data_IF_316913845163
#
_entry.id   IF_316913845163
#
_cell.length_a   1.000
_cell.length_b   1.000
_cell.length_c   1.000
_cell.angle_alpha   90.00
_cell.angle_beta   90.00
_cell.angle_gamma   90.00
#
_symmetry.space_group_name_H-M   'P 1'
#
loop_
_entity.id
_entity.type
_entity.pdbx_description
1 polymer ?
#
# COMPACT_ATOMS: atom_id res chain seq x y z
N UNK A 1 2.27 -2.68 14.58
CA UNK A 1 1.38 -3.45 13.89
C UNK A 1 2.24 -4.88 14.19
N UNK A 2 3.17 -5.30 13.09
CA UNK A 2 4.26 -6.15 12.50
C UNK A 2 5.35 -6.38 13.73
N UNK A 3 5.43 -6.01 14.55
CA UNK A 3 6.64 -5.85 15.72
C UNK A 3 6.50 -7.03 16.63
N UNK A 4 5.09 -7.88 16.74
CA UNK A 4 5.01 -8.80 17.67
C UNK A 4 5.05 -9.77 16.96
N UNK A 5 4.91 -10.30 16.01
CA UNK A 5 5.35 -11.12 14.58
C UNK A 5 6.90 -11.14 14.42
N UNK A 6 7.89 -10.16 14.82
CA UNK A 6 9.41 -9.87 14.86
C UNK A 6 9.97 -10.58 15.48
N UNK A 7 9.34 -9.81 16.93
CA UNK A 7 9.44 -10.14 18.43
C UNK A 7 8.63 -11.06 19.40
N UNK A 8 7.79 -11.46 19.02
CA UNK A 8 6.97 -12.56 20.13
C UNK A 8 7.25 -12.58 21.41
N UNK A 9 8.44 -12.85 22.11
CA UNK A 9 8.94 -12.94 23.42
C UNK A 9 8.93 -10.71 23.79
N UNK A 10 8.65 -9.98 23.14
CA UNK A 10 9.25 -8.50 22.82
C UNK A 10 8.32 -8.14 24.02
N UNK A 11 6.85 -8.26 24.48
CA UNK A 11 5.78 -8.32 25.43
C UNK A 11 6.36 -9.14 26.81
N UNK A 12 6.97 -9.90 27.37
CA UNK A 12 7.38 -10.73 28.05
C UNK A 12 8.27 -9.58 29.43
N UNK A 13 8.22 -9.96 30.54
CA UNK A 13 8.36 -8.74 31.83
C UNK A 13 9.73 -8.73 31.34
N UNK A 14 10.24 -9.88 31.90
CA UNK A 14 11.69 -10.00 31.78
C UNK A 14 12.65 -9.71 30.85
N UNK A 15 12.19 -9.72 29.43
CA UNK A 15 12.84 -8.94 27.98
C UNK A 15 12.16 -7.65 28.53
N UNK A 16 11.21 -6.83 28.90
CA UNK A 16 11.04 -5.05 28.84
C UNK A 16 12.16 -5.15 29.73
N UNK A 17 12.15 -5.71 31.26
CA UNK A 17 13.36 -5.09 31.75
C UNK A 17 14.65 -4.74 31.59
N UNK A 18 14.96 -6.43 30.92
CA UNK A 18 16.51 -6.33 30.72
C UNK A 18 17.34 -5.49 29.21
N UNK A 19 15.73 -5.74 28.15
CA UNK A 19 16.19 -5.01 26.99
C UNK A 19 15.24 -4.02 26.34
N UNK A 20 13.90 -3.83 26.93
CA UNK A 20 13.00 -3.16 26.16
C UNK A 20 13.67 -1.45 25.75
N UNK A 21 14.41 -0.93 26.30
CA UNK A 21 15.37 0.14 26.04
C UNK A 21 15.92 -0.13 24.13
N UNK A 22 15.61 -1.66 23.95
CA UNK A 22 16.51 -1.52 22.59
C UNK A 22 15.38 -1.47 21.72
N UNK A 23 14.02 -1.40 22.21
CA UNK A 23 13.36 -1.82 21.09
C UNK A 23 12.25 -0.29 21.13
N UNK A 24 11.92 -0.06 19.49
CA UNK A 24 11.92 -1.22 18.54
C UNK A 24 13.02 -1.10 17.84
N UNK A 25 13.77 -1.82 17.44
CA UNK A 25 14.60 -2.04 16.61
C UNK A 25 15.30 -1.40 15.19
N UNK A 26 15.98 -0.94 14.98
CA UNK A 26 16.38 -0.16 13.62
C UNK A 26 15.77 -0.94 13.07
N UNK A 27 14.73 -0.91 11.84
CA UNK A 27 13.76 -1.82 10.75
C UNK A 27 14.92 -2.01 9.59
N UNK A 28 16.09 -0.93 9.06
CA UNK A 28 17.25 -1.49 8.68
C UNK A 28 18.06 -2.77 8.65
N UNK A 29 18.06 -2.40 10.24
CA UNK A 29 19.27 -3.85 10.30
C UNK A 29 18.54 -5.11 10.71
N UNK A 30 16.87 -4.84 11.10
CA UNK A 30 16.10 -6.07 10.72
C UNK A 30 16.08 -6.68 9.37
N UNK A 31 16.20 -5.78 8.33
CA UNK A 31 16.31 -6.31 7.11
C UNK A 31 17.29 -6.76 6.36
N UNK A 32 18.38 -6.27 6.95
CA UNK A 32 19.60 -6.64 6.65
C UNK A 32 20.04 -8.18 7.26
N UNK A 33 19.63 -8.55 8.42
CA UNK A 33 19.35 -9.76 9.00
C UNK A 33 18.34 -10.63 8.23
N UNK A 34 17.89 -10.53 7.84
CA UNK A 34 16.60 -11.25 6.96
C UNK A 34 17.35 -12.19 6.17
N UNK A 35 16.39 -13.78 6.47
CA UNK A 35 16.90 -14.33 5.15
C UNK A 35 16.78 -14.19 4.02
N UNK A 36 16.51 -14.99 2.97
CA UNK A 36 15.91 -14.75 1.56
C UNK A 36 14.40 -15.56 1.86
N UNK A 37 13.87 -16.74 2.50
CA UNK A 37 13.44 -17.54 3.28
C UNK A 37 12.11 -16.55 3.54
N UNK A 38 12.79 -15.87 4.47
CA UNK A 38 12.24 -14.67 5.53
C UNK A 38 11.42 -13.65 4.66
N UNK A 39 11.84 -13.08 3.80
CA UNK A 39 11.82 -12.26 2.48
C UNK A 39 11.01 -12.97 1.79
N UNK A 40 10.70 -14.18 0.81
CA UNK A 40 9.93 -14.31 0.39
C UNK A 40 8.42 -14.67 1.14
N UNK A 41 8.46 -15.83 2.70
CA UNK A 41 7.19 -15.51 3.31
C UNK A 41 6.53 -14.25 3.73
N UNK A 42 7.36 -13.37 4.01
CA UNK A 42 6.79 -11.58 4.04
C UNK A 42 6.01 -11.73 2.82
N UNK A 43 6.90 -11.37 1.77
CA UNK A 43 6.20 -11.25 0.61
C UNK A 43 5.03 -12.16 0.09
N UNK A 44 5.20 -13.30 0.34
CA UNK A 44 3.92 -14.35 0.17
C UNK A 44 2.34 -14.41 1.14
N UNK A 45 3.01 -14.06 2.62
CA UNK A 45 2.03 -13.84 3.50
C UNK A 45 1.72 -12.58 4.35
N UNK A 46 2.45 -11.45 3.65
CA UNK A 46 2.02 -10.03 4.37
C UNK A 46 1.30 -8.68 3.30
N UNK A 47 -0.09 -8.33 3.88
CA UNK A 47 -0.23 -7.49 3.01
C UNK A 47 -0.03 -6.36 3.61
N UNK A 48 0.52 -5.32 2.88
CA UNK A 48 1.01 -3.89 2.77
C UNK A 48 0.20 -3.02 1.69
N UNK A 49 -0.88 -2.47 1.96
CA UNK A 49 -1.57 -1.53 1.38
C UNK A 49 -2.57 -0.40 1.91
N UNK A 50 -2.68 0.17 0.62
CA UNK A 50 -3.44 1.62 1.29
C UNK A 50 -3.88 2.18 0.05
N UNK A 51 -5.35 1.91 0.25
CA UNK A 51 -6.24 2.09 -1.05
C UNK A 51 -7.12 2.87 -0.57
N UNK A 52 -7.49 4.47 -1.52
CA UNK A 52 -8.29 5.52 -1.47
C UNK A 52 -9.44 5.24 -2.10
N UNK A 53 -10.59 5.26 -1.30
CA UNK A 53 -12.16 5.26 -2.09
C UNK A 53 -12.41 6.38 -2.35
N UNK A 54 -13.48 6.96 -2.95
CA UNK A 54 -14.49 7.87 -2.46
C UNK A 54 -15.52 7.56 -1.35
N UNK A 55 -16.23 8.24 0.00
CA UNK A 55 -16.36 8.16 1.12
C UNK A 55 -17.67 7.06 0.95
N UNK A 56 -18.40 7.14 -0.28
CA UNK A 56 -19.99 6.51 -0.94
C UNK A 56 -19.67 5.04 -0.67
N UNK A 57 -18.09 4.59 -1.10
CA UNK A 57 -18.04 3.30 -1.55
C UNK A 57 -17.65 2.33 -0.51
N UNK A 58 -17.29 3.40 0.97
CA UNK A 58 -16.28 2.70 2.07
C UNK A 58 -16.65 1.51 2.61
N UNK A 59 -18.09 1.42 2.55
CA UNK A 59 -18.59 -0.19 3.38
C UNK A 59 -18.41 -0.81 2.62
N UNK A 60 -18.94 -0.83 0.92
CA UNK A 60 -18.79 -1.82 -0.12
C UNK A 60 -17.28 -2.56 0.13
N UNK A 61 -16.25 -1.24 -0.25
CA UNK A 61 -14.62 -1.51 -0.16
C UNK A 61 -14.40 -2.75 1.09
N UNK A 62 -14.52 -2.11 2.07
CA UNK A 62 -14.69 -2.83 3.53
C UNK A 62 -14.85 -3.80 3.10
N UNK A 63 -16.00 -4.41 3.33
CA UNK A 63 -16.42 -6.08 2.64
C UNK A 63 -16.14 -6.70 1.94
N UNK A 64 -15.33 -5.83 0.68
CA UNK A 64 -14.93 -6.67 -0.23
C UNK A 64 -13.15 -6.56 0.37
N UNK A 65 -12.20 -6.01 0.81
CA UNK A 65 -11.53 -6.36 1.29
C UNK A 65 -11.28 -7.70 2.46
N UNK A 66 -12.25 -7.38 3.82
CA UNK A 66 -12.37 -8.56 4.48
C UNK A 66 -12.66 -9.95 3.73
N UNK A 67 -13.42 -9.97 2.83
CA UNK A 67 -13.25 -11.08 2.17
C UNK A 67 -12.33 -11.84 1.20
N UNK A 68 -11.44 -10.61 0.73
CA UNK A 68 -10.14 -11.25 -0.13
C UNK A 68 -8.71 -11.24 0.23
N UNK A 69 -9.06 -10.90 1.86
CA UNK A 69 -7.79 -10.72 2.94
C UNK A 69 -7.91 -10.94 4.18
N UNK A 70 -9.36 -10.62 4.51
CA UNK A 70 -9.45 -11.06 6.28
C UNK A 70 -8.63 -10.56 7.12
N UNK A 71 -7.76 -9.16 7.27
CA UNK A 71 -6.80 -8.64 7.46
C UNK A 71 -7.44 -7.67 8.98
N UNK A 72 -7.06 -7.38 10.02
CA UNK A 72 -7.36 -6.71 11.16
C UNK A 72 -6.36 -6.53 12.05
N UNK A 73 -6.60 -5.14 12.99
CA UNK A 73 -7.08 -3.97 12.64
C UNK A 73 -7.09 -3.48 11.04
N UNK A 74 -8.29 -3.03 10.42
CA UNK A 74 -8.42 -2.40 9.49
C UNK A 74 -8.39 -0.37 9.62
N UNK A 75 -6.99 0.18 8.92
CA UNK A 75 -6.93 1.31 9.20
C UNK A 75 -7.48 2.15 8.21
N UNK A 76 -8.53 3.40 8.92
CA UNK A 76 -9.36 4.34 8.17
C UNK A 76 -8.99 5.91 8.44
N UNK A 77 -8.89 6.66 7.74
CA UNK A 77 -8.35 8.23 7.17
C UNK A 77 -8.98 8.44 6.25
N UNK A 78 -10.26 9.75 5.95
CA UNK A 78 -10.68 10.26 5.52
C UNK A 78 -10.40 10.90 5.07
N UNK A 79 -9.85 11.86 3.89
CA UNK A 79 -9.38 12.93 3.30
C UNK A 79 -10.31 13.62 1.93
N UNK A 80 -10.31 15.15 2.16
CA UNK A 80 -11.29 16.01 0.98
C UNK A 80 -10.06 16.01 0.40
N UNK A 81 -10.59 15.21 -1.03
CA UNK A 81 -9.58 15.53 -1.85
C UNK A 81 -10.20 16.30 -3.14
N UNK A 82 -9.23 17.68 -3.44
CA UNK A 82 -9.66 19.11 -4.30
C UNK A 82 -10.06 18.35 -6.04
N UNK A 83 -10.74 19.08 -6.81
CA UNK A 83 -10.99 18.73 -7.89
C UNK A 83 -9.95 19.03 -9.02
N UNK A 84 -8.80 20.13 -8.47
CA UNK A 84 -7.77 20.85 -8.78
C UNK A 84 -7.07 19.47 -10.00
N UNK A 85 -6.71 20.20 -10.74
CA UNK A 85 -6.17 19.12 -11.77
C UNK A 85 -4.28 18.62 -10.78
N UNK A 86 -4.25 17.42 -10.82
CA UNK A 86 -3.27 16.46 -10.05
C UNK A 86 -3.13 15.82 -10.25
N UNK A 87 -2.07 14.62 -9.76
CA UNK A 87 -1.97 12.87 -9.99
C UNK A 87 -2.99 12.27 -8.86
N UNK A 88 -3.67 12.95 -7.75
CA UNK A 88 -4.59 12.49 -7.33
C UNK A 88 -5.64 13.63 -6.87
N UNK A 89 -6.99 13.42 -7.48
CA UNK A 89 -7.87 14.28 -7.20
C UNK A 89 -9.18 14.05 -7.55
N UNK A 90 -10.25 14.47 -6.97
CA UNK A 90 -11.98 13.70 -7.29
C UNK A 90 -11.98 13.69 -8.63
N UNK A 91 -12.60 12.62 -8.64
CA UNK A 91 -12.78 12.25 -10.14
C UNK A 91 -14.58 12.98 -10.70
N UNK A 92 -14.93 13.63 -9.79
CA UNK A 92 -16.04 15.20 -10.10
C UNK A 92 -15.70 16.31 -10.38
N UNK A 93 -16.40 16.92 -10.62
CA UNK A 93 -15.86 18.13 -10.85
C UNK A 93 -15.92 19.22 -9.51
N UNK A 94 -16.15 18.64 -8.23
CA UNK A 94 -15.93 19.30 -7.04
C UNK A 94 -14.75 18.37 -6.28
N UNK A 95 -14.60 18.80 -4.80
CA UNK A 95 -13.83 18.17 -3.75
C UNK A 95 -14.93 17.41 -3.40
N UNK A 96 -14.81 16.02 -3.07
CA UNK A 96 -15.24 14.75 -2.53
C UNK A 96 -14.45 14.37 -1.30
N UNK A 97 -15.19 13.93 -0.48
CA UNK A 97 -14.83 13.15 0.85
C UNK A 97 -14.10 11.66 0.55
N UNK A 98 -13.12 11.48 0.53
CA UNK A 98 -12.35 9.68 -0.25
C UNK A 98 -12.32 9.41 1.55
N UNK A 99 -12.37 8.13 1.46
CA UNK A 99 -10.92 7.64 2.75
C UNK A 99 -9.77 6.56 2.47
N UNK A 100 -8.68 6.62 2.82
CA UNK A 100 -8.01 5.84 2.67
C UNK A 100 -8.12 4.70 3.76
N UNK A 101 -7.95 3.63 3.20
CA UNK A 101 -8.22 1.64 4.07
C UNK A 101 -6.67 1.23 4.09
N UNK A 102 -6.03 1.30 4.82
CA UNK A 102 -4.85 0.29 4.98
C UNK A 102 -5.68 -1.03 5.51
N UNK A 103 -4.60 -1.59 5.02
CA UNK A 103 -4.48 -3.37 5.02
C UNK A 103 -3.13 -3.72 5.64
N UNK A 104 -2.72 -3.73 7.12
CA UNK A 104 -1.56 -4.32 7.47
C UNK A 104 -1.62 -5.84 8.23
N UNK A 105 -0.55 -6.63 7.97
CA UNK A 105 -0.67 -7.54 8.52
C UNK A 105 -0.83 -8.96 7.96
N UNK A 106 -0.61 -10.42 8.58
CA UNK A 106 -0.82 -11.25 7.61
C UNK A 106 -2.78 -11.73 7.58
N UNK A 107 -2.57 -11.89 6.31
CA UNK A 107 -4.03 -12.31 5.96
C UNK A 107 -4.52 -13.25 6.48
N UNK A 108 -5.74 -13.71 6.94
CA UNK A 108 -6.47 -14.63 7.61
C UNK A 108 -7.35 -15.57 6.46
N UNK A 109 -7.47 -15.27 5.24
CA UNK A 109 -8.11 -15.68 4.53
C UNK A 109 -7.33 -16.65 3.81
N UNK A 110 -7.65 -18.01 3.55
CA UNK A 110 -7.24 -19.60 3.20
C UNK A 110 -6.79 -19.51 1.60
N UNK A 111 -7.56 -18.45 1.27
CA UNK A 111 -7.41 -18.22 -0.70
C UNK A 111 -6.59 -16.91 -0.82
N UNK A 112 -5.84 -16.45 -0.15
CA UNK A 112 -4.96 -14.89 0.01
C UNK A 112 -3.58 -15.88 -0.94
N UNK A 113 -3.46 -14.78 -1.35
CA UNK A 113 -2.19 -15.16 -2.89
C UNK A 113 -1.98 -13.87 -3.41
N UNK A 114 -0.36 -13.28 -2.20
CA UNK A 114 0.09 -11.39 -2.29
C UNK A 114 -0.27 -10.85 -3.83
N UNK A 115 -0.37 -11.82 -4.82
CA UNK A 115 -0.44 -11.46 -6.14
C UNK A 115 -1.54 -11.10 -6.90
N UNK A 116 -2.28 -12.45 -6.60
CA UNK A 116 -3.50 -11.88 -7.26
C UNK A 116 -4.73 -11.64 -6.81
N UNK A 117 -4.15 -11.96 -5.09
CA UNK A 117 -5.51 -10.90 -4.13
C UNK A 117 -5.37 -9.37 -4.08
N UNK A 118 -3.51 -9.14 -4.43
CA UNK A 118 -3.54 -7.43 -4.64
C UNK A 118 -3.95 -7.27 -5.87
N UNK A 119 -3.73 -7.72 -6.49
CA UNK A 119 -4.19 -7.62 -8.04
C UNK A 119 -5.80 -7.14 -8.30
N UNK A 120 -6.52 -7.64 -7.09
CA UNK A 120 -7.64 -7.49 -7.33
C UNK A 120 -8.36 -6.76 -6.42
N UNK A 121 -7.53 -6.37 -5.51
CA UNK A 121 -7.92 -5.16 -4.65
C UNK A 121 -7.65 -3.64 -5.46
N UNK A 122 -6.21 -4.24 -6.00
CA UNK A 122 -6.41 -3.02 -7.47
C UNK A 122 -6.68 -2.37 -7.86
N UNK A 123 -7.53 -3.55 -9.01
CA UNK A 123 -8.81 -3.28 -9.68
C UNK A 123 -10.22 -2.98 -9.11
N UNK A 124 -10.29 -3.43 -8.14
CA UNK A 124 -11.57 -2.78 -7.53
C UNK A 124 -11.38 -1.69 -6.53
N UNK A 125 -9.94 -0.95 -6.57
CA UNK A 125 -10.04 0.28 -6.64
C UNK A 125 -10.21 1.03 -7.27
N UNK A 126 -9.37 0.71 -8.56
CA UNK A 126 -9.59 1.54 -9.77
C UNK A 126 -11.24 1.77 -10.24
N UNK A 127 -12.25 0.53 -10.17
CA UNK A 127 -13.29 0.44 -10.60
C UNK A 127 -14.38 1.58 -9.51
N UNK A 128 -13.77 1.68 -8.17
CA UNK A 128 -14.44 2.61 -7.44
C UNK A 128 -13.87 3.96 -7.64
N UNK A 129 -13.26 4.31 -8.77
CA UNK A 129 -12.45 5.59 -8.96
C UNK A 129 -11.57 6.38 -8.19
N UNK A 130 -10.70 5.07 -7.31
CA UNK A 130 -10.13 5.06 -5.95
C UNK A 130 -8.62 5.48 -6.73
N UNK A 131 -7.81 4.97 -5.56
CA UNK A 131 -6.24 5.13 -5.70
C UNK A 131 -5.12 4.26 -5.03
N UNK A 132 -4.05 3.98 -5.20
CA UNK A 132 -3.34 3.09 -4.28
C UNK A 132 -2.19 4.10 -4.12
N UNK A 133 -2.04 4.18 -2.70
CA UNK A 133 -0.77 5.19 -1.86
C UNK A 133 0.63 4.52 -2.76
N UNK A 134 1.30 5.33 -3.03
CA UNK A 134 2.71 5.51 -4.16
C UNK A 134 3.66 5.07 -3.94
N UNK A 135 3.48 4.36 -2.25
CA UNK A 135 4.84 3.73 -1.51
C UNK A 135 4.43 2.54 -1.25
N UNK A 136 3.40 1.54 -1.24
CA UNK A 136 2.90 0.43 -1.71
C UNK A 136 3.39 -0.30 -2.97
N UNK A 137 3.58 -1.54 -2.63
CA UNK A 137 3.81 -2.22 -3.94
C UNK A 137 2.69 -2.39 -5.00
N UNK A 138 2.85 -2.20 -6.54
CA UNK A 138 1.54 -2.69 -7.05
C UNK A 138 1.86 -3.93 -8.03
N UNK A 139 0.96 -4.96 -8.27
CA UNK A 139 0.54 -5.96 -9.05
C UNK A 139 0.23 -5.76 -10.58
N UNK A 140 -0.33 -4.60 -10.79
CA UNK A 140 -0.84 -3.95 -11.92
C UNK A 140 0.32 -3.76 -13.30
N UNK A 141 0.06 -3.92 -14.31
CA UNK A 141 0.68 -3.36 -15.19
C UNK A 141 0.99 -2.19 -15.63
N UNK A 142 1.57 -1.59 -16.18
CA UNK A 142 1.74 0.27 -16.39
C UNK A 142 0.80 0.47 -16.63
N UNK A 143 0.24 0.50 -17.86
CA UNK A 143 -1.44 0.80 -18.58
C UNK A 143 -2.76 0.90 -16.82
N UNK A 144 -2.86 -0.21 -16.77
CA UNK A 144 -3.81 -0.53 -15.71
C UNK A 144 -3.28 0.29 -14.34
N UNK A 145 -1.91 0.66 -14.08
CA UNK A 145 -2.07 1.84 -13.32
C UNK A 145 -1.95 2.92 -13.54
N UNK A 146 -1.83 3.61 -14.88
CA UNK A 146 -2.30 4.79 -15.58
C UNK A 146 -3.58 4.90 -15.53
N UNK A 147 -4.43 3.98 -15.32
CA UNK A 147 -5.66 4.10 -15.78
C UNK A 147 -6.17 4.83 -14.25
N UNK A 148 -5.20 4.32 -13.24
CA UNK A 148 -5.20 4.57 -11.29
C UNK A 148 -5.36 6.23 -11.20
N UNK A 149 -4.46 6.71 -12.12
CA UNK A 149 -4.47 8.07 -11.94
C UNK A 149 -4.24 9.40 -13.28
N UNK A 150 -4.44 10.34 -13.06
CA UNK A 150 -4.29 11.18 -14.11
C UNK A 150 -2.99 11.81 -14.65
N UNK A 151 -2.63 10.90 -15.04
CA UNK A 151 -0.50 11.26 -15.54
C UNK A 151 -0.31 12.91 -16.29
N UNK A 152 -1.67 13.48 -16.61
CA UNK A 152 -1.21 14.32 -17.82
C UNK A 152 -0.32 15.81 -17.60
N UNK A 153 -0.69 16.23 -16.39
CA UNK A 153 0.20 17.00 -15.75
C UNK A 153 1.58 16.73 -15.19
N UNK A 154 1.53 15.37 -15.06
CA UNK A 154 3.15 14.52 -14.54
C UNK A 154 3.55 14.27 -15.64
N UNK A 155 3.48 14.09 -16.69
CA UNK A 155 4.16 13.74 -17.88
C UNK A 155 4.77 15.43 -18.40
N UNK A 156 3.69 15.96 -18.48
CA UNK A 156 4.04 17.45 -18.50
C UNK A 156 5.34 18.48 -17.80
N UNK A 157 5.59 18.35 -16.42
CA UNK A 157 6.57 18.62 -15.68
C UNK A 157 7.61 17.87 -16.10
N UNK A 158 7.84 16.80 -15.91
CA UNK A 158 8.85 15.52 -16.54
C UNK A 158 9.54 15.99 -17.77
N UNK A 159 8.11 16.64 -18.67
CA UNK A 159 9.30 16.62 -19.72
C UNK A 159 9.88 17.81 -19.87
N UNK A 160 9.22 19.35 -19.60
CA UNK A 160 9.60 20.20 -18.85
C UNK A 160 11.09 20.17 -18.52
N UNK A 161 11.46 19.44 -16.91
CA UNK A 161 12.36 19.45 -16.26
C UNK A 161 13.11 18.36 -17.39
N UNK A 162 13.25 17.61 -18.12
CA UNK A 162 14.04 16.94 -18.57
C UNK A 162 13.84 15.78 -17.75
N UNK A 163 13.47 15.18 -17.07
CA UNK A 163 13.76 14.50 -15.78
C UNK A 163 13.50 12.30 -16.26
N UNK A 164 13.20 11.94 -17.42
CA UNK A 164 13.57 11.22 -18.16
C UNK A 164 14.62 9.72 -18.26
N UNK A 165 15.83 11.05 -17.88
CA UNK A 165 17.53 10.92 -17.91
C UNK A 165 17.48 10.97 -16.42
N UNK A 166 17.10 11.17 -15.75
CA UNK A 166 17.25 11.68 -14.11
C UNK A 166 16.81 10.69 -12.87
N UNK A 167 15.55 10.47 -13.51
CA UNK A 167 14.32 9.89 -12.12
C UNK A 167 13.99 9.01 -12.77
N UNK A 168 13.87 7.67 -12.27
CA UNK A 168 12.59 6.64 -12.69
C UNK A 168 11.06 7.32 -12.85
N UNK A 169 9.91 6.53 -13.43
CA UNK A 169 8.90 7.06 -13.53
C UNK A 169 8.13 6.78 -12.08
N UNK A 170 7.00 7.31 -11.83
CA UNK A 170 6.33 6.64 -10.67
C UNK A 170 5.81 5.14 -10.84
N UNK A 171 5.37 4.58 -11.42
CA UNK A 171 5.28 2.83 -11.67
C UNK A 171 6.56 2.31 -11.41
N UNK A 172 7.83 2.53 -12.28
CA UNK A 172 8.89 2.21 -12.03
C UNK A 172 9.64 2.49 -10.95
N UNK A 173 8.77 3.38 -9.97
CA UNK A 173 9.16 3.40 -8.34
C UNK A 173 8.14 2.78 -7.71
N UNK A 174 7.00 2.13 -7.75
CA UNK A 174 5.77 1.41 -7.04
C UNK A 174 5.95 0.10 -7.74
N UNK A 175 6.80 -0.12 -8.96
CA UNK A 175 6.53 -1.96 -9.48
C UNK A 175 7.90 -2.33 -8.83
N UNK A 176 7.67 -4.04 -8.30
CA UNK A 176 8.17 -4.79 -7.47
C UNK A 176 9.42 -5.14 -8.38
N UNK A 177 9.17 -5.62 -10.00
CA UNK A 177 10.07 -5.96 -10.50
C UNK A 177 10.76 -4.94 -11.21
N UNK A 178 10.32 -3.95 -10.93
CA UNK A 178 11.59 -2.60 -11.39
C UNK A 178 12.48 -2.41 -10.30
N UNK A 179 12.49 -2.97 -9.24
CA UNK A 179 13.39 -2.41 -7.99
C UNK A 179 13.84 -3.01 -7.74
N UNK A 180 13.92 -4.73 -8.18
CA UNK A 180 14.57 -6.07 -8.21
C UNK A 180 15.51 -6.09 -9.30
#
# INVERSE_FOLDING_TARGET
WELKDIVPFGNNLVFRWLFGWSMPPKISFLKKTQTKAIKELYDKHHVVQDLIVPIKFMKEAILFFEKEINVYPVWLCPALLPSEPGLVHSFSDKSELYVDIGLYGTPNSTKYDSVTTTKKVEYYTIQCKGYQMMYAGTYLSESEFQEMFDHSLYYRVRDRLQCQNAFPNVYGKVNRKVRD
#
